data_IF_331154055545
#
_entry.id   IF_331154055545
#
_cell.length_a   1.000
_cell.length_b   1.000
_cell.length_c   1.000
_cell.angle_alpha   90.00
_cell.angle_beta   90.00
_cell.angle_gamma   90.00
#
_symmetry.space_group_name_H-M   'P 1'
#
loop_
_entity.id
_entity.type
_entity.pdbx_description
1 polymer ?
#
# COMPACT_ATOMS: atom_id res chain seq x y z
N UNK A 1 4.26 0.53 -25.58
CA UNK A 1 3.28 -0.46 -25.37
C UNK A 1 4.49 -1.43 -24.25
N UNK A 2 4.28 -2.24 -24.23
CA UNK A 2 4.81 -3.05 -23.18
C UNK A 2 5.90 -4.07 -23.87
N UNK A 3 7.32 -4.11 -23.65
CA UNK A 3 8.25 -4.53 -24.52
C UNK A 3 8.30 -5.88 -23.55
N UNK A 4 8.50 -7.31 -25.04
CA UNK A 4 8.64 -8.38 -24.55
C UNK A 4 9.81 -8.73 -23.69
N UNK A 5 9.97 -9.82 -22.57
CA UNK A 5 10.81 -10.07 -22.02
C UNK A 5 12.13 -10.61 -22.90
N UNK A 6 13.06 -10.45 -22.88
CA UNK A 6 14.59 -10.01 -22.10
C UNK A 6 14.41 -8.16 -21.85
N UNK A 7 13.79 -7.81 -22.85
CA UNK A 7 13.60 -6.46 -22.82
C UNK A 7 12.78 -5.75 -22.16
N UNK A 8 12.87 -4.66 -21.38
CA UNK A 8 12.11 -4.28 -20.86
C UNK A 8 11.40 -2.40 -20.89
N UNK A 9 10.25 -2.28 -20.22
CA UNK A 9 9.68 -1.21 -20.24
C UNK A 9 9.48 -0.31 -18.96
N UNK A 10 9.33 1.32 -19.23
CA UNK A 10 9.63 2.24 -17.83
C UNK A 10 7.99 1.64 -17.45
N UNK A 11 7.79 1.96 -16.82
CA UNK A 11 6.23 1.72 -16.48
C UNK A 11 5.71 3.75 -16.01
N UNK A 12 4.05 3.39 -17.49
CA UNK A 12 3.93 4.60 -17.62
C UNK A 12 2.14 4.52 -17.35
N UNK A 13 1.94 5.61 -17.16
CA UNK A 13 0.73 5.85 -16.70
C UNK A 13 -0.57 5.34 -18.08
N UNK A 14 -0.31 5.27 -18.68
CA UNK A 14 -0.75 5.16 -20.23
C UNK A 14 -0.67 2.79 -20.08
N UNK A 15 -0.26 2.43 -18.69
CA UNK A 15 -0.57 0.89 -19.11
C UNK A 15 -1.07 0.69 -18.30
N UNK A 16 -1.91 1.53 -17.44
CA UNK A 16 -2.90 1.20 -16.72
C UNK A 16 -4.19 0.71 -17.30
N UNK A 17 -4.87 1.31 -18.44
CA UNK A 17 -6.02 0.25 -18.99
C UNK A 17 -5.44 -0.95 -19.29
N UNK A 18 -4.62 -1.65 -19.63
CA UNK A 18 -4.10 -3.08 -20.13
C UNK A 18 -3.96 -4.01 -18.99
N UNK A 19 -2.85 -2.83 -17.61
CA UNK A 19 -2.51 -3.73 -16.11
C UNK A 19 -3.72 -3.47 -15.15
N UNK A 20 -4.15 -2.53 -15.09
CA UNK A 20 -4.95 -2.90 -13.76
C UNK A 20 -6.41 -3.60 -13.97
N UNK A 21 -6.76 -3.93 -15.02
CA UNK A 21 -7.83 -5.26 -14.86
C UNK A 21 -7.35 -6.53 -14.72
N UNK A 22 -6.12 -6.21 -14.85
CA UNK A 22 -5.26 -8.30 -14.42
C UNK A 22 -4.84 -8.29 -13.14
N UNK A 23 -4.35 -6.97 -11.83
CA UNK A 23 -4.01 -6.59 -11.22
C UNK A 23 -5.56 -6.60 -10.39
N UNK A 24 -6.84 -6.57 -10.50
CA UNK A 24 -7.62 -6.26 -9.69
C UNK A 24 -8.19 -7.38 -9.67
N UNK A 25 -7.96 -8.52 -9.82
CA UNK A 25 -8.54 -9.92 -10.24
C UNK A 25 -7.28 -10.74 -9.41
N UNK A 26 -6.38 -10.20 -8.54
CA UNK A 26 -5.21 -10.90 -8.12
C UNK A 26 -6.26 -10.68 -6.48
N UNK A 27 -6.45 -12.06 -6.21
CA UNK A 27 -6.64 -12.33 -4.58
C UNK A 27 -5.64 -12.46 -3.72
N UNK A 28 -4.33 -12.50 -3.78
CA UNK A 28 -3.35 -12.73 -2.90
C UNK A 28 -3.29 -11.77 -1.43
N UNK A 29 -4.18 -10.61 -1.80
CA UNK A 29 -4.49 -9.31 -0.88
C UNK A 29 -2.90 -8.27 -1.02
N UNK A 30 -2.03 -8.92 -1.75
CA UNK A 30 -0.51 -7.67 -1.68
C UNK A 30 -0.87 -6.37 -1.87
N UNK A 31 -0.46 -5.51 -1.07
CA UNK A 31 -0.55 -4.47 -1.22
C UNK A 31 0.41 -3.84 -2.81
N UNK A 32 0.94 -4.47 -3.16
CA UNK A 32 2.02 -4.38 -3.60
C UNK A 32 1.26 -4.41 -5.37
N UNK A 33 0.04 -5.74 -5.42
CA UNK A 33 -0.30 -6.34 -6.72
C UNK A 33 -2.03 -5.08 -7.16
N UNK A 34 -1.36 -3.80 -7.20
CA UNK A 34 -2.16 -2.78 -7.68
C UNK A 34 -1.34 -2.04 -8.83
N UNK A 35 -2.00 -1.51 -9.83
CA UNK A 35 -1.24 -0.64 -10.79
C UNK A 35 -0.80 0.17 -9.77
N UNK A 36 -1.60 1.17 -9.33
CA UNK A 36 -1.46 2.39 -8.44
C UNK A 36 -0.04 2.36 -8.10
N UNK A 37 0.11 1.40 -6.94
CA UNK A 37 1.15 0.80 -5.94
C UNK A 37 2.47 0.78 -7.06
N UNK A 38 2.92 -0.08 -7.55
CA UNK A 38 4.17 -0.23 -9.24
C UNK A 38 4.32 0.99 -9.36
N UNK A 39 3.35 2.01 -9.66
CA UNK A 39 3.65 2.95 -10.44
C UNK A 39 4.14 4.30 -9.67
N UNK A 40 3.19 4.32 -8.68
CA UNK A 40 3.80 5.17 -7.52
C UNK A 40 5.01 5.43 -7.06
N UNK A 41 5.63 4.19 -6.53
CA UNK A 41 6.40 3.77 -5.99
C UNK A 41 7.62 3.39 -7.23
N UNK A 42 7.54 3.57 -8.15
CA UNK A 42 8.84 3.01 -9.81
C UNK A 42 10.24 3.50 -9.47
N UNK A 43 10.13 5.05 -9.23
CA UNK A 43 11.23 6.00 -9.46
C UNK A 43 12.01 5.37 -8.03
N UNK A 44 11.59 4.98 -6.71
CA UNK A 44 11.83 4.34 -5.52
C UNK A 44 12.88 3.37 -5.68
N UNK A 45 11.92 2.14 -5.96
CA UNK A 45 12.43 1.11 -6.88
C UNK A 45 13.28 1.02 -8.06
N UNK A 46 13.37 1.64 -8.90
CA UNK A 46 13.21 1.40 -10.12
C UNK A 46 12.90 0.40 -11.22
N UNK A 47 11.81 0.56 -10.71
CA UNK A 47 10.71 -0.47 -11.62
C UNK A 47 10.67 -0.37 -13.09
N UNK A 48 10.75 -1.76 -13.39
CA UNK A 48 10.59 -1.64 -14.52
C UNK A 48 9.83 -2.90 -14.90
N UNK A 49 9.24 -3.06 -16.64
CA UNK A 49 8.05 -4.11 -16.74
C UNK A 49 8.53 -4.55 -18.14
N UNK A 50 8.23 -6.00 -18.22
CA UNK A 50 7.83 -6.71 -19.12
C UNK A 50 6.92 -7.86 -19.88
N UNK A 51 6.79 -7.75 -20.73
CA UNK A 51 6.11 -9.13 -21.06
C UNK A 51 6.65 -10.64 -21.08
N UNK A 52 6.02 -11.14 -19.93
CA UNK A 52 6.40 -13.19 -20.32
C UNK A 52 6.07 -13.82 -21.32
N UNK A 53 4.67 -14.41 -21.09
CA UNK A 53 3.98 -14.58 -22.23
C UNK A 53 2.71 -13.97 -21.96
N UNK A 54 1.35 -13.91 -22.64
CA UNK A 54 0.07 -13.73 -22.70
C UNK A 54 -0.31 -12.49 -21.42
N UNK A 55 -0.96 -12.81 -21.06
CA UNK A 55 -1.28 -11.50 -19.81
C UNK A 55 -0.62 -11.83 -18.63
N UNK A 56 1.05 -12.31 -18.76
CA UNK A 56 1.59 -12.46 -17.11
C UNK A 56 2.82 -11.44 -17.80
N UNK A 57 2.92 -10.54 -16.25
CA UNK A 57 4.08 -9.97 -16.70
C UNK A 57 5.19 -10.24 -15.48
N UNK A 58 6.41 -9.90 -15.82
CA UNK A 58 7.65 -9.61 -14.95
C UNK A 58 7.68 -7.88 -14.56
N UNK A 59 7.84 -7.42 -13.12
CA UNK A 59 8.37 -6.64 -12.74
C UNK A 59 9.82 -6.96 -11.89
N UNK A 60 10.35 -5.75 -12.45
CA UNK A 60 12.03 -6.00 -11.92
C UNK A 60 12.61 -4.64 -11.15
N UNK A 61 13.61 -4.42 -10.48
CA UNK A 61 13.94 -3.37 -9.88
C UNK A 61 14.53 -3.31 -9.16
N UNK A 62 15.85 -2.58 -7.89
CA UNK A 62 16.83 -2.80 -7.40
C UNK A 62 16.33 -2.38 -6.17
N UNK A 63 16.73 -2.16 -4.98
CA UNK A 63 16.69 -1.98 -3.32
C UNK A 63 18.21 -2.22 -3.00
N UNK A 64 18.78 -1.15 -2.56
CA UNK A 64 19.97 -0.74 -1.88
C UNK A 64 21.19 -1.19 -2.16
N UNK A 65 21.25 -1.61 -3.92
CA UNK A 65 21.77 -2.35 -4.61
C UNK A 65 21.82 -3.77 -5.31
N UNK A 66 21.05 -3.86 -4.29
CA UNK A 66 20.50 -5.49 -5.30
C UNK A 66 19.23 -5.81 -6.33
N UNK A 67 19.77 -5.91 -7.12
CA UNK A 67 18.31 -6.27 -8.22
C UNK A 67 17.62 -7.41 -7.77
N UNK A 68 16.21 -7.01 -7.98
CA UNK A 68 15.17 -8.33 -7.55
C UNK A 68 14.01 -8.04 -8.82
N UNK A 69 13.37 -9.43 -9.14
CA UNK A 69 12.31 -9.35 -9.45
C UNK A 69 10.87 -9.90 -8.37
N UNK A 70 9.78 -9.43 -9.51
CA UNK A 70 8.19 -10.06 -9.05
C UNK A 70 7.73 -10.15 -9.88
N UNK A 71 6.88 -11.53 -9.53
CA UNK A 71 5.93 -11.92 -10.85
C UNK A 71 4.81 -11.73 -9.24
N UNK A 72 3.83 -10.88 -9.95
CA UNK A 72 2.14 -10.89 -9.59
C UNK A 72 1.53 -11.95 -10.05
N UNK A 73 1.49 -12.39 -10.99
CA UNK A 73 0.51 -13.56 -11.93
C UNK A 73 1.38 -14.79 -11.69
N UNK A 74 1.08 -15.70 -12.77
CA UNK A 74 1.25 -16.99 -12.63
C UNK A 74 2.79 -17.23 -12.65
N UNK A 75 3.33 -18.59 -12.17
CA UNK A 75 5.16 -18.82 -12.08
C UNK A 75 5.58 -18.78 -13.63
N UNK A 76 6.46 -19.01 -14.22
CA UNK A 76 6.97 -19.46 -15.42
C UNK A 76 7.35 -20.45 -15.54
N UNK A 77 7.53 -21.09 -16.76
CA UNK A 77 8.52 -22.26 -16.53
C UNK A 77 9.69 -22.53 -16.26
N UNK A 78 10.02 -23.60 -15.51
CA UNK A 78 11.61 -23.80 -15.21
C UNK A 78 12.70 -23.31 -15.36
N UNK A 79 12.82 -23.20 -16.78
CA UNK A 79 13.56 -22.72 -17.80
C UNK A 79 13.89 -21.28 -17.42
N UNK A 80 12.43 -20.66 -17.76
CA UNK A 80 12.50 -19.14 -17.43
C UNK A 80 13.09 -18.66 -16.26
N UNK A 81 12.45 -19.15 -15.44
CA UNK A 81 12.44 -18.69 -13.74
C UNK A 81 14.00 -18.97 -13.43
N UNK A 82 14.72 -20.12 -13.59
CA UNK A 82 16.16 -20.29 -13.43
C UNK A 82 16.86 -18.95 -14.31
N UNK A 83 16.51 -18.90 -15.60
CA UNK A 83 16.93 -17.81 -16.11
C UNK A 83 17.39 -16.32 -15.40
N UNK A 84 15.60 -16.51 -14.39
CA UNK A 84 15.36 -14.98 -13.73
C UNK A 84 16.59 -14.85 -12.52
N UNK A 85 16.52 -15.91 -11.92
CA UNK A 85 17.65 -16.12 -10.53
C UNK A 85 18.92 -16.02 -11.30
N UNK A 86 19.08 -16.41 -12.47
CA UNK A 86 20.49 -15.72 -12.88
C UNK A 86 21.01 -14.22 -12.95
N UNK A 87 19.86 -13.56 -13.56
CA UNK A 87 20.05 -12.31 -13.53
C UNK A 87 19.58 -11.40 -12.25
N UNK A 88 18.49 -12.15 -11.30
CA UNK A 88 18.15 -11.43 -10.43
C UNK A 88 18.97 -12.00 -8.97
N UNK A 89 19.14 -11.60 -7.84
CA UNK A 89 19.48 -12.05 -6.56
C UNK A 89 18.25 -12.76 -5.91
N UNK A 90 16.88 -12.27 -6.12
CA UNK A 90 15.90 -13.03 -5.15
C UNK A 90 14.47 -12.29 -5.98
N UNK A 91 13.43 -12.90 -5.70
CA UNK A 91 11.92 -12.82 -6.26
C UNK A 91 11.58 -12.55 -5.21
N UNK A 92 10.90 -11.16 -4.86
CA UNK A 92 10.34 -10.37 -3.72
C UNK A 92 8.54 -11.04 -3.91
N UNK A 93 7.79 -10.48 -2.66
CA UNK A 93 6.41 -9.95 -2.82
C UNK A 93 5.77 -11.52 -3.52
N UNK A 94 6.44 -12.79 -3.03
CA UNK A 94 6.04 -13.93 -3.24
C UNK A 94 4.56 -14.42 -2.01
N UNK A 95 3.85 -14.10 -2.74
CA UNK A 95 2.50 -14.70 -2.18
C UNK A 95 2.75 -16.44 -1.46
N UNK A 96 1.85 -16.60 0.10
CA UNK A 96 1.71 -17.94 0.50
C UNK A 96 1.85 -19.18 -0.66
N UNK A 97 0.44 -19.26 -1.25
CA UNK A 97 0.11 -19.90 -2.41
C UNK A 97 1.67 -20.29 -3.30
N UNK A 98 2.52 -19.09 -3.78
CA UNK A 98 3.67 -19.78 -4.15
C UNK A 98 4.58 -19.87 -4.09
N UNK A 99 5.17 -19.66 -2.33
CA UNK A 99 6.20 -19.85 -1.87
C UNK A 99 5.98 -21.48 -1.36
N UNK A 100 4.87 -22.14 -1.98
CA UNK A 100 4.93 -23.42 -1.33
C UNK A 100 5.72 -23.84 -2.62
N UNK A 101 4.95 -23.91 -3.68
CA UNK A 101 5.56 -23.82 -5.20
C UNK A 101 6.79 -23.87 -5.65
N UNK A 102 7.53 -22.70 -5.19
CA UNK A 102 8.89 -22.90 -5.07
C UNK A 102 9.67 -22.86 -4.26
N UNK A 103 9.32 -23.49 -3.37
CA UNK A 103 10.11 -24.95 -2.16
C UNK A 103 10.03 -25.99 -2.75
N UNK A 104 8.54 -26.61 -3.92
CA UNK A 104 9.26 -27.41 -4.48
C UNK A 104 10.18 -27.66 -5.67
N UNK A 105 10.45 -26.42 -5.98
CA UNK A 105 11.42 -26.08 -6.87
C UNK A 105 12.73 -26.34 -6.63
N UNK A 106 13.09 -26.05 -5.18
CA UNK A 106 14.00 -26.49 -4.40
C UNK A 106 15.09 -24.74 -4.09
N UNK A 107 14.06 -24.12 -4.28
CA UNK A 107 14.62 -22.42 -3.82
C UNK A 107 14.48 -22.18 -2.63
N UNK A 108 15.08 -21.56 -1.81
CA UNK A 108 15.38 -20.88 -0.59
C UNK A 108 14.05 -19.97 -0.06
N UNK A 109 13.14 -20.52 0.06
CA UNK A 109 11.78 -19.22 0.71
C UNK A 109 11.80 -19.41 2.24
N UNK A 110 12.07 -17.91 2.24
CA UNK A 110 12.08 -17.35 3.20
C UNK A 110 11.03 -16.29 3.75
N UNK A 111 10.74 -15.89 5.10
CA UNK A 111 9.07 -14.93 5.63
C UNK A 111 9.88 -13.74 5.90
N UNK A 112 9.08 -12.55 4.45
CA UNK A 112 9.70 -11.28 4.46
C UNK A 112 8.80 -10.40 5.50
N UNK A 113 9.11 -11.13 7.00
CA UNK A 113 8.40 -9.93 7.70
C UNK A 113 7.98 -8.76 7.82
N UNK A 114 8.99 -7.99 7.51
CA UNK A 114 9.15 -6.47 7.45
C UNK A 114 8.30 -5.50 6.36
N UNK A 115 8.01 -6.68 5.23
CA UNK A 115 6.69 -6.42 4.37
C UNK A 115 5.31 -7.36 4.52
N UNK A 116 5.32 -7.64 5.19
CA UNK A 116 4.12 -8.24 5.34
C UNK A 116 2.76 -7.08 5.91
N UNK A 117 1.81 -7.45 5.21
CA UNK A 117 0.75 -6.23 5.06
C UNK A 117 -0.01 -6.46 6.08
N UNK A 118 -0.23 -5.43 6.97
CA UNK A 118 -1.44 -5.32 8.19
C UNK A 118 -2.99 -5.62 7.97
N UNK A 119 -3.43 -6.46 7.97
CA UNK A 119 -5.27 -5.97 7.65
C UNK A 119 -5.45 -5.82 9.08
N UNK A 120 -6.71 -4.90 8.77
CA UNK A 120 -7.56 -4.42 9.47
C UNK A 120 -8.94 -4.62 9.66
N UNK A 121 -9.78 -5.01 10.43
CA UNK A 121 -11.55 -5.28 10.47
C UNK A 121 -12.12 -4.23 9.97
N UNK A 122 -12.57 -3.44 8.98
CA UNK A 122 -13.26 -1.98 8.52
C UNK A 122 -14.10 -1.92 10.00
N UNK A 123 -14.94 -3.26 10.27
CA UNK A 123 -16.32 -3.06 11.06
C UNK A 123 -15.77 -2.42 12.86
N UNK A 124 -14.30 -3.44 12.76
CA UNK A 124 -13.99 -3.24 14.50
C UNK A 124 -13.27 -1.61 14.22
N UNK A 125 -12.64 -1.40 13.28
CA UNK A 125 -11.77 0.30 13.14
C UNK A 125 -13.80 1.05 13.17
N UNK A 126 -14.26 1.43 12.33
CA UNK A 126 -15.22 1.95 12.33
C UNK A 126 -16.13 2.17 14.01
N UNK A 127 -16.04 0.63 14.68
CA UNK A 127 -17.15 0.98 15.73
C UNK A 127 -15.77 0.84 16.75
N UNK A 128 -15.13 1.14 17.16
CA UNK A 128 -13.90 0.57 18.10
C UNK A 128 -14.36 -0.30 19.27
N UNK A 129 -15.46 -0.71 19.07
CA UNK A 129 -16.14 -1.45 20.75
C UNK A 129 -14.85 -2.60 20.66
N UNK A 130 -15.43 -2.78 22.25
CA UNK A 130 -14.61 -3.84 23.15
C UNK A 130 -13.57 -3.18 23.76
N UNK A 131 -13.08 -3.91 24.68
CA UNK A 131 -12.20 -3.99 25.41
C UNK A 131 -10.75 -3.64 24.97
N UNK A 132 -10.37 -3.90 23.57
CA UNK A 132 -9.01 -3.76 23.48
C UNK A 132 -8.95 -2.69 22.26
N UNK A 133 -10.06 -1.83 21.94
CA UNK A 133 -9.82 -0.82 21.60
C UNK A 133 -10.32 0.50 22.34
N UNK A 134 -10.67 0.08 23.94
CA UNK A 134 -10.66 1.35 24.72
C UNK A 134 -9.90 2.46 24.94
N UNK A 135 -8.56 2.18 24.86
CA UNK A 135 -7.71 3.50 24.91
C UNK A 135 -7.77 4.39 24.13
N UNK A 136 -8.21 3.54 22.25
CA UNK A 136 -8.20 4.49 21.28
C UNK A 136 -9.43 5.55 21.07
N UNK A 137 -11.06 4.37 21.30
CA UNK A 137 -12.28 4.88 21.50
C UNK A 137 -11.80 6.68 22.23
N UNK A 138 -11.18 6.46 23.64
CA UNK A 138 -10.82 7.54 24.63
C UNK A 138 -9.98 8.53 23.53
N UNK A 139 -9.36 8.33 22.99
CA UNK A 139 -8.38 9.34 22.01
C UNK A 139 -9.51 9.98 21.33
N UNK A 140 -10.31 9.46 20.12
CA UNK A 140 -11.34 9.97 19.44
C UNK A 140 -12.52 10.73 20.22
N UNK A 141 -12.98 10.53 21.59
CA UNK A 141 -14.07 10.87 22.10
C UNK A 141 -13.14 12.36 22.63
N UNK A 142 -11.77 12.38 22.80
CA UNK A 142 -11.08 13.33 23.44
C UNK A 142 -10.57 14.22 22.51
N UNK A 143 -10.78 13.52 21.12
CA UNK A 143 -10.25 14.35 20.04
C UNK A 143 -11.88 15.38 19.68
N UNK A 144 -12.73 14.71 19.45
CA UNK A 144 -14.38 15.10 18.98
C UNK A 144 -14.92 16.43 20.02
N UNK A 145 -14.40 15.71 21.67
CA UNK A 145 -14.56 17.23 22.20
C UNK A 145 -13.74 18.02 22.26
N UNK A 146 -12.60 18.21 22.12
CA UNK A 146 -12.08 19.13 22.31
C UNK A 146 -11.97 19.88 20.67
N UNK A 147 -12.01 19.65 19.49
CA UNK A 147 -11.54 20.32 18.69
C UNK A 147 -13.12 20.47 17.68
N UNK A 148 -13.59 20.90 16.89
CA UNK A 148 -14.46 21.33 15.76
C UNK A 148 -13.67 20.23 14.26
N UNK A 149 -14.59 19.70 13.79
CA UNK A 149 -13.81 18.85 12.77
C UNK A 149 -14.71 18.74 11.20
N UNK A 150 -14.33 18.16 10.35
CA UNK A 150 -14.99 18.11 9.06
C UNK A 150 -14.48 16.77 8.15
N UNK A 151 -15.44 16.05 8.04
CA UNK A 151 -14.56 14.93 7.00
C UNK A 151 -15.37 15.36 5.18
N UNK A 152 -14.22 15.25 4.23
CA UNK A 152 -15.05 15.07 3.08
C UNK A 152 -14.67 14.43 2.35
N UNK A 153 -14.94 13.62 1.02
CA UNK A 153 -14.40 12.79 0.06
C UNK A 153 -13.26 13.70 -0.98
N UNK A 154 -12.38 13.24 -0.61
CA UNK A 154 -11.47 13.74 -1.29
C UNK A 154 -11.13 13.70 -2.87
N UNK A 155 -11.32 14.93 -3.84
CA UNK A 155 -11.83 15.01 -4.77
C UNK A 155 -10.93 15.81 -5.66
N UNK A 156 -10.98 15.83 -7.13
CA UNK A 156 -10.29 17.16 -7.55
C UNK A 156 -10.32 18.57 -6.94
N UNK A 157 -11.43 18.98 -6.40
CA UNK A 157 -11.49 20.21 -5.42
C UNK A 157 -11.02 20.12 -4.42
N UNK A 158 -10.60 19.08 -3.42
CA UNK A 158 -9.76 19.45 -2.69
C UNK A 158 -8.13 19.49 -2.77
N UNK A 159 -8.08 18.84 -3.71
CA UNK A 159 -6.35 18.40 -3.88
C UNK A 159 -5.62 19.21 -3.84
N UNK A 160 -5.42 20.83 -3.84
CA UNK A 160 -4.58 22.08 -3.24
C UNK A 160 -4.94 21.80 -1.28
N UNK A 161 -6.02 21.59 -0.97
CA UNK A 161 -5.83 21.25 0.15
C UNK A 161 -5.02 20.12 0.95
N UNK A 162 -5.28 18.69 0.72
CA UNK A 162 -4.34 18.04 0.46
C UNK A 162 -2.72 17.87 0.32
N UNK A 163 -2.52 18.52 -0.59
CA UNK A 163 -1.15 19.00 -0.93
C UNK A 163 -0.72 19.70 0.03
N UNK A 164 -1.03 21.06 0.49
CA UNK A 164 -1.00 21.66 2.10
C UNK A 164 -0.60 20.68 3.06
N UNK A 165 -1.64 19.93 3.47
CA UNK A 165 -1.40 18.98 4.39
C UNK A 165 0.07 17.93 4.58
N UNK A 166 0.36 17.57 2.85
CA UNK A 166 1.42 16.72 2.98
C UNK A 166 2.74 17.90 3.00
N UNK A 167 2.58 18.79 2.68
CA UNK A 167 3.93 19.59 2.75
C UNK A 167 4.13 20.23 3.90
N UNK A 168 2.78 20.19 4.78
CA UNK A 168 2.87 20.83 6.35
C UNK A 168 3.75 19.54 6.84
N UNK A 169 3.01 18.16 6.57
CA UNK A 169 3.58 16.96 6.98
C UNK A 169 5.51 16.49 6.97
N UNK A 170 5.75 16.97 5.73
CA UNK A 170 6.91 17.10 5.56
C UNK A 170 7.91 17.59 6.39
N UNK A 171 7.21 18.95 7.09
CA UNK A 171 7.76 19.76 7.73
C UNK A 171 8.02 19.77 9.22
N UNK A 172 7.10 19.18 9.49
CA UNK A 172 6.39 17.87 10.68
C UNK A 172 7.56 17.05 11.28
N UNK A 173 7.52 16.61 9.99
CA UNK A 173 8.33 14.95 10.25
C UNK A 173 9.98 15.62 9.73
N UNK A 174 10.38 15.75 9.19
CA UNK A 174 11.88 16.17 8.61
C UNK A 174 12.61 15.24 7.69
N UNK A 175 11.81 14.29 7.16
CA UNK A 175 12.52 13.89 6.41
C UNK A 175 11.38 13.27 4.97
N UNK A 176 12.11 12.79 3.86
CA UNK A 176 11.11 13.03 2.53
C UNK A 176 9.80 11.34 2.93
N UNK A 177 10.69 10.06 3.28
CA UNK A 177 9.92 9.28 3.31
C UNK A 177 9.55 8.83 1.67
N UNK A 178 7.86 8.65 1.99
CA UNK A 178 7.35 8.22 0.50
C UNK A 178 6.56 9.79 0.02
N UNK A 179 7.42 10.84 0.77
CA UNK A 179 6.79 12.58 0.01
C UNK A 179 6.33 12.72 -1.50
N UNK A 180 7.60 12.04 -2.58
CA UNK A 180 7.07 11.83 -4.08
C UNK A 180 6.16 11.09 -4.31
N UNK A 181 6.16 9.95 -3.71
CA UNK A 181 5.16 8.90 -4.20
C UNK A 181 3.82 9.24 -3.75
N UNK A 182 3.46 10.23 -2.56
CA UNK A 182 2.27 10.73 -2.25
C UNK A 182 1.76 12.03 -2.27
N UNK A 183 2.74 13.03 -3.18
CA UNK A 183 2.59 13.79 -4.13
C UNK A 183 1.93 13.68 -5.64
N UNK A 184 2.70 12.47 -6.20
CA UNK A 184 2.40 12.00 -7.65
C UNK A 184 1.14 11.29 -7.23
N UNK A 185 0.64 10.87 -6.10
CA UNK A 185 -0.65 9.90 -5.85
C UNK A 185 -1.94 11.18 -5.82
N UNK A 186 -1.52 12.57 -5.12
CA UNK A 186 -2.94 13.57 -5.42
C UNK A 186 -2.77 13.81 -6.65
N UNK A 187 -1.73 14.30 -7.15
CA UNK A 187 -1.74 15.01 -8.39
C UNK A 187 -2.37 13.92 -9.55
N UNK A 188 -2.23 12.65 -9.39
CA UNK A 188 -2.84 11.17 -10.33
C UNK A 188 -3.69 10.99 -9.99
N UNK A 189 -3.98 11.50 -9.15
CA UNK A 189 -5.80 10.36 -8.22
C UNK A 189 -7.34 10.21 -8.94
N UNK A 190 -7.12 10.86 -10.20
CA UNK A 190 -8.21 10.61 -10.88
C UNK A 190 -7.75 9.49 -12.08
N UNK A 191 -6.78 9.61 -12.18
CA UNK A 191 -6.12 8.82 -13.62
C UNK A 191 -5.87 7.31 -13.02
N UNK A 192 -5.24 7.36 -11.80
CA UNK A 192 -5.22 5.94 -11.02
C UNK A 192 -6.31 5.63 -10.36
N UNK A 193 -7.34 6.35 -10.56
CA UNK A 193 -9.09 5.88 -9.49
C UNK A 193 -8.51 6.05 -8.34
N UNK A 194 -7.56 6.62 -7.60
CA UNK A 194 -7.83 6.50 -5.86
C UNK A 194 -8.64 7.19 -5.42
N UNK A 195 -8.97 7.02 -4.37
CA UNK A 195 -10.25 7.24 -3.58
C UNK A 195 -9.85 7.28 -1.78
N UNK A 196 -10.42 8.58 -1.82
CA UNK A 196 -10.24 8.43 0.16
C UNK A 196 -11.16 9.73 0.53
N UNK A 197 -10.28 10.61 1.73
CA UNK A 197 -11.43 11.16 2.19
C UNK A 197 -10.06 12.74 2.78
N UNK A 198 -10.28 14.18 3.05
CA UNK A 198 -9.97 14.75 3.72
C UNK A 198 -10.20 15.52 4.95
N UNK A 199 -9.62 15.75 5.74
CA UNK A 199 -10.05 16.08 7.25
C UNK A 199 -9.54 17.77 7.29
N UNK A 200 -10.50 18.56 8.15
CA UNK A 200 -10.62 19.76 8.79
C UNK A 200 -10.51 19.49 9.81
N UNK A 201 -9.65 20.16 10.32
CA UNK A 201 -9.71 20.18 12.14
C UNK A 201 -10.04 21.92 12.87
N UNK A 202 -10.41 22.62 12.97
CA UNK A 202 -10.73 24.35 13.25
C UNK A 202 -10.89 24.87 11.96
N UNK A 203 -11.32 24.12 10.94
CA UNK A 203 -11.40 25.12 9.69
C UNK A 203 -10.28 25.10 9.03
N UNK A 204 -9.06 24.18 9.19
CA UNK A 204 -8.02 24.10 8.09
C UNK A 204 -7.78 22.74 7.93
N UNK A 205 -7.19 22.56 6.52
CA UNK A 205 -6.93 21.38 6.10
C UNK A 205 -6.00 20.72 7.29
N UNK A 206 -6.23 19.34 7.63
CA UNK A 206 -5.47 18.70 8.68
C UNK A 206 -4.92 17.07 8.51
N UNK A 207 -5.40 16.17 7.49
CA UNK A 207 -4.99 15.53 7.16
C UNK A 207 -5.83 14.69 6.63
N UNK A 208 -5.38 13.52 5.45
CA UNK A 208 -5.92 13.23 3.86
C UNK A 208 -5.71 11.49 4.32
N UNK A 209 -6.81 10.83 3.88
CA UNK A 209 -6.28 9.14 3.53
C UNK A 209 -6.49 8.92 2.36
N UNK A 210 -5.65 8.13 1.14
CA UNK A 210 -6.03 8.13 -0.11
C UNK A 210 -5.49 6.55 -0.74
N UNK A 211 -6.11 6.23 -1.12
CA UNK A 211 -6.16 4.43 -1.51
C UNK A 211 -7.26 3.83 -2.41
N UNK A 212 -6.85 2.44 -2.92
CA UNK A 212 -7.73 1.83 -3.86
C UNK A 212 -8.68 0.54 -3.34
N UNK A 213 -8.95 -0.21 -4.06
CA UNK A 213 -9.86 -1.33 -4.09
C UNK A 213 -8.63 -2.22 -4.29
N UNK A 214 -8.42 -3.36 -3.07
CA UNK A 214 -7.46 -4.46 -3.32
C UNK A 214 -8.35 -6.30 -3.27
N UNK A 215 -8.85 -6.37 -4.76
CA UNK A 215 -9.31 -7.76 -4.64
C UNK A 215 -10.83 -7.20 -4.32
N UNK A 216 -11.22 -8.13 -4.15
CA UNK A 216 -13.17 -7.82 -4.05
C UNK A 216 -13.23 -7.73 -2.55
N UNK A 217 -12.65 -7.75 -1.52
CA UNK A 217 -13.44 -7.36 0.06
C UNK A 217 -12.08 -6.42 1.08
N UNK A 218 -11.27 -5.76 0.67
CA UNK A 218 -10.53 -5.36 0.70
C UNK A 218 -10.15 -3.82 0.48
N UNK A 219 -9.64 -2.50 1.10
CA UNK A 219 -9.32 -1.35 0.66
C UNK A 219 -7.87 -1.28 1.25
N UNK A 220 -6.90 -0.91 0.33
CA UNK A 220 -5.69 -0.78 0.48
C UNK A 220 -5.75 0.77 0.36
N UNK A 221 -5.16 1.28 1.93
CA UNK A 221 -4.24 2.82 2.08
C UNK A 221 -2.86 2.57 1.83
N UNK A 222 -2.70 3.55 0.85
CA UNK A 222 -1.37 3.83 0.40
C UNK A 222 -0.79 5.00 1.10
N UNK A 223 -1.63 6.31 1.39
CA UNK A 223 -1.57 7.15 2.23
C UNK A 223 -2.03 7.68 3.15
N UNK A 224 -1.67 8.01 4.38
CA UNK A 224 -2.23 8.42 4.92
C UNK A 224 -1.54 9.76 5.62
N UNK A 225 -1.74 10.66 5.52
CA UNK A 225 -0.77 11.68 6.18
C UNK A 225 -1.76 12.90 6.74
N UNK A 226 -1.20 13.34 8.13
CA UNK A 226 -1.80 14.43 8.83
C UNK A 226 -0.60 15.29 9.82
N UNK A 227 -0.94 16.41 10.16
CA UNK A 227 -0.30 16.74 11.35
C UNK A 227 -0.67 16.81 12.54
N UNK A 228 -0.33 14.94 12.72
CA UNK A 228 -0.54 14.33 14.20
C UNK A 228 0.10 15.08 15.71
N UNK A 229 1.15 15.80 15.41
CA UNK A 229 2.06 16.16 16.63
C UNK A 229 1.07 17.77 16.93
N UNK A 230 0.51 18.34 16.19
CA UNK A 230 -0.36 18.97 16.05
C UNK A 230 -1.95 18.60 16.88
N UNK A 231 -2.17 17.86 16.44
CA UNK A 231 -3.68 17.42 16.96
C UNK A 231 -4.04 16.10 18.02
N UNK A 232 -3.72 16.38 18.98
CA UNK A 232 -3.92 15.00 19.61
C UNK A 232 -5.43 13.91 19.28
N UNK A 233 -5.04 13.02 18.68
CA UNK A 233 -5.51 11.71 18.69
C UNK A 233 -6.12 11.93 17.35
N UNK A 234 -5.91 12.60 16.40
CA UNK A 234 -6.10 12.82 15.03
C UNK A 234 -6.40 11.66 14.19
N UNK A 235 -5.01 10.63 14.48
CA UNK A 235 -4.68 9.62 14.01
C UNK A 235 -5.86 8.48 14.04
N UNK A 236 -6.32 8.48 15.21
CA UNK A 236 -7.15 7.45 15.78
C UNK A 236 -8.31 8.17 14.93
N UNK A 237 -9.09 9.48 15.35
CA UNK A 237 -10.15 9.98 14.89
C UNK A 237 -10.10 9.35 13.04
N UNK A 238 -9.14 10.15 12.52
CA UNK A 238 -8.99 9.33 10.79
C UNK A 238 -9.62 7.78 10.51
N UNK A 239 -8.48 7.18 10.92
CA UNK A 239 -8.88 5.50 10.96
C UNK A 239 -10.27 5.62 11.19
N UNK A 240 -10.45 5.57 12.34
CA UNK A 240 -11.86 5.15 12.30
C UNK A 240 -13.03 5.95 11.56
N UNK A 241 -13.10 7.31 11.15
CA UNK A 241 -13.64 7.91 10.25
C UNK A 241 -13.94 7.60 9.16
N UNK A 242 -12.90 7.48 8.38
CA UNK A 242 -12.29 7.07 7.18
C UNK A 242 -13.03 4.85 7.30
N UNK A 243 -12.97 4.15 7.78
CA UNK A 243 -13.49 2.76 7.85
C UNK A 243 -14.54 3.13 8.36
N UNK A 244 -15.38 4.50 8.77
CA UNK A 244 -16.83 4.21 9.31
C UNK A 244 -17.28 4.79 7.77
N UNK A 245 -16.76 5.37 6.64
CA UNK A 245 -17.30 6.03 5.30
C UNK A 245 -17.24 4.82 4.14
N UNK A 246 -16.26 3.62 4.43
CA UNK A 246 -15.79 3.09 3.48
C UNK A 246 -17.12 2.13 3.28
N UNK A 247 -17.58 1.88 1.68
CA UNK A 247 -18.50 0.25 1.91
C UNK A 247 -18.26 -0.81 2.53
N UNK A 248 -19.87 -1.13 3.05
CA UNK A 248 -19.40 -2.25 3.93
C UNK A 248 -19.03 -3.56 2.74
N UNK A 249 -18.86 -3.80 1.13
CA UNK A 249 -18.26 -4.64 0.68
C UNK A 249 -16.92 -4.85 1.43
N UNK A 250 -15.91 -4.10 1.86
CA UNK A 250 -14.89 -4.41 2.04
C UNK A 250 -14.94 -4.32 3.67
N UNK A 251 -14.53 -5.90 3.62
CA UNK A 251 -14.39 -6.58 5.05
C UNK A 251 -12.87 -5.89 5.53
N UNK A 252 -12.12 -6.21 4.87
CA UNK A 252 -10.51 -5.62 5.53
C UNK A 252 -10.11 -4.63 4.81
N UNK A 253 -9.24 -3.55 5.74
CA UNK A 253 -8.45 -2.33 5.00
C UNK A 253 -6.88 -2.85 5.63
N UNK A 254 -6.46 -2.75 4.08
CA UNK A 254 -4.78 -3.13 4.20
C UNK A 254 -4.30 -1.94 4.36
N UNK A 255 -3.42 -1.40 5.46
CA UNK A 255 -2.18 -0.53 5.74
C UNK A 255 -1.11 -0.77 5.57
N UNK A 256 -0.62 -1.62 4.76
CA UNK A 256 0.29 -2.07 4.03
C UNK A 256 1.80 -2.35 4.76
N UNK A 257 3.00 -2.25 4.59
CA UNK A 257 3.93 -2.96 6.04
C UNK A 257 4.50 -1.84 6.82
N UNK A 258 5.78 -2.52 7.52
CA UNK A 258 5.86 -1.90 8.28
C UNK A 258 7.68 -1.47 8.20
N UNK A 259 7.91 -1.86 7.12
CA UNK A 259 9.28 -2.06 6.79
C UNK A 259 10.80 -2.17 7.58
N UNK A 260 10.10 -2.74 8.93
CA UNK A 260 11.05 -3.06 9.60
C UNK A 260 11.60 -2.16 10.55
N UNK A 261 10.47 -0.74 10.52
CA UNK A 261 10.80 0.60 11.27
C UNK A 261 9.79 0.46 12.73
N UNK A 262 10.67 -0.11 13.46
CA UNK A 262 9.89 -0.20 14.82
C UNK A 262 8.65 0.80 15.27
N UNK A 263 9.00 2.23 15.19
CA UNK A 263 7.75 3.22 15.53
C UNK A 263 6.60 2.92 14.51
N UNK A 264 6.67 2.57 13.35
CA UNK A 264 5.60 2.14 12.66
C UNK A 264 4.95 0.99 12.97
N UNK A 265 5.98 -0.08 13.30
CA UNK A 265 5.79 -1.71 13.96
C UNK A 265 5.00 -1.17 15.12
N UNK A 266 4.83 -0.71 16.02
CA UNK A 266 4.10 -0.53 17.33
C UNK A 266 2.67 0.33 16.87
N UNK A 267 2.94 1.74 15.98
CA UNK A 267 1.81 2.18 16.00
C UNK A 267 0.87 1.16 14.73
N UNK A 268 1.31 0.14 14.29
CA UNK A 268 0.50 -0.35 13.40
C UNK A 268 -0.36 -1.82 14.44
N UNK A 269 0.61 -2.29 14.98
CA UNK A 269 0.18 -3.33 15.54
C UNK A 269 -0.31 -2.50 16.88
N UNK A 270 -0.57 -1.07 17.02
CA UNK A 270 -1.53 -1.10 18.49
C UNK A 270 -2.89 -0.47 17.97
N UNK A 271 -3.00 -0.55 16.67
CA UNK A 271 -4.41 -0.75 15.75
C UNK A 271 -5.10 -2.15 16.07
N UNK A 272 -4.62 -3.14 16.22
CA UNK A 272 -4.78 -4.21 16.94
C UNK A 272 -5.21 -4.91 15.14
N UNK A 273 -4.37 -5.04 14.31
CA UNK A 273 -4.94 -5.82 13.07
C UNK A 273 -5.31 -7.30 13.42
N UNK A 274 -6.32 -7.62 12.50
CA UNK A 274 -7.02 -9.10 12.72
C UNK A 274 -5.99 -9.79 11.86
N UNK A 275 -5.32 -9.54 11.18
CA UNK A 275 -3.85 -10.74 10.58
C UNK A 275 -2.87 -10.09 9.52
N UNK A 276 -2.32 -10.52 8.80
CA UNK A 276 -1.23 -10.33 7.92
C UNK A 276 -1.55 -10.61 6.40
N UNK A 277 -1.30 -10.40 5.52
CA UNK A 277 -1.02 -10.38 4.30
C UNK A 277 0.51 -10.97 4.36
N UNK A 278 1.58 -12.20 4.04
CA UNK A 278 2.11 -12.69 4.43
C UNK A 278 2.92 -12.58 3.13
N UNK A 279 4.35 -12.17 2.97
CA UNK A 279 4.78 -11.96 1.91
C UNK A 279 6.25 -12.87 2.27
N UNK A 280 6.93 -13.55 0.99
CA UNK A 280 8.13 -14.45 1.55
C UNK A 280 8.74 -13.59 -0.03
N UNK A 281 10.30 -13.67 0.47
CA UNK A 281 11.58 -13.63 -0.38
C UNK A 281 11.62 -15.01 -0.56
N UNK A 282 12.26 -15.17 -2.15
CA UNK A 282 12.70 -16.40 -3.06
C UNK A 282 13.88 -16.00 -3.68
N UNK A 283 14.78 -17.00 -3.51
CA UNK A 283 16.20 -16.77 -4.31
C UNK A 283 17.33 -18.42 -3.87
N UNK A 284 18.01 -18.26 -5.03
CA UNK A 284 18.58 -19.95 -5.33
C UNK A 284 19.52 -19.96 -3.68
N UNK A 285 19.95 -21.74 -3.86
CA UNK A 285 20.03 -21.96 -1.92
C UNK A 285 21.67 -22.26 -2.44
#
# INVERSE_FOLDING_TARGET
MIADYPESSELAIEMRPQLHPLFSRLNEGISEFTFANIYLFRDAHNYRISRLFRDNFLITGSDRGEDFFILPFDLPGKETLHELFERFSSMKCVSEKKSAALKGLGLKVIEDRDNFDYLYSREELSKLSGRKFHKRKNLVNAFISRYSYEGRPLTAEYKAAAVDVLERWLEERGEEGDYIAAKEALERMEELKLRGAIYYVEGKPAAYTLGEELGEDAFAIHFEKGLFLSYKGLSEFINQAFASILPQKYRHINMEQDLGMEGLRKLKTSLRPVGFVKKYRAAPV
#
